data_IF_612213870832
#
_entry.id   IF_612213870832
#
_cell.length_a   1.000
_cell.length_b   1.000
_cell.length_c   1.000
_cell.angle_alpha   90.00
_cell.angle_beta   90.00
_cell.angle_gamma   90.00
#
_symmetry.space_group_name_H-M   'P 1'
#
loop_
_entity.id
_entity.type
_entity.pdbx_description
1 polymer ?
#
# COMPACT_ATOMS: atom_id res chain seq x y z
N UNK A 1 -33.93 25.44 -28.58
CA UNK A 1 -34.18 24.81 -27.58
C UNK A 1 -33.55 23.91 -26.63
N UNK A 2 -32.92 24.27 -26.15
CA UNK A 2 -31.56 23.36 -25.53
C UNK A 2 -32.42 22.39 -24.57
N UNK A 3 -31.93 20.94 -24.68
CA UNK A 3 -31.98 20.49 -23.58
C UNK A 3 -30.97 19.17 -23.46
N UNK A 4 -29.94 19.37 -22.43
CA UNK A 4 -28.95 18.42 -21.78
C UNK A 4 -29.60 17.13 -21.44
N UNK A 5 -28.12 15.84 -21.31
CA UNK A 5 -28.54 14.89 -20.54
C UNK A 5 -27.25 14.01 -21.26
N UNK A 6 -26.58 13.30 -20.28
CA UNK A 6 -25.90 13.68 -19.04
C UNK A 6 -24.73 12.61 -18.63
N UNK A 7 -23.08 13.48 -18.53
CA UNK A 7 -22.55 12.99 -18.09
C UNK A 7 -22.60 12.93 -16.41
N UNK A 8 -22.34 11.31 -16.18
CA UNK A 8 -21.70 10.86 -14.86
C UNK A 8 -20.88 10.96 -14.75
N UNK A 9 -19.93 12.08 -14.19
CA UNK A 9 -18.85 12.31 -13.10
C UNK A 9 -19.05 13.15 -11.84
N UNK A 10 -18.56 12.26 -10.77
CA UNK A 10 -17.93 12.95 -9.62
C UNK A 10 -18.80 14.03 -8.82
N UNK A 11 -19.15 13.65 -7.84
CA UNK A 11 -19.72 14.11 -6.76
C UNK A 11 -19.25 13.69 -5.12
N UNK A 12 -17.96 13.69 -4.78
CA UNK A 12 -17.21 13.36 -3.78
C UNK A 12 -15.86 14.45 -3.40
N UNK A 13 -15.53 15.01 -4.68
CA UNK A 13 -14.92 16.12 -4.06
C UNK A 13 -14.93 16.95 -3.21
N UNK A 14 -16.04 17.63 -3.08
CA UNK A 14 -16.78 18.63 -2.33
C UNK A 14 -17.37 18.70 -0.72
N UNK A 15 -17.70 17.10 -0.72
CA UNK A 15 -18.56 16.63 0.80
C UNK A 15 -17.40 16.47 2.01
N UNK A 16 -15.71 16.29 1.56
CA UNK A 16 -15.29 16.06 2.79
C UNK A 16 -14.79 16.90 3.32
N UNK A 17 -15.18 18.62 2.99
CA UNK A 17 -14.71 19.68 4.24
C UNK A 17 -16.56 20.43 3.81
N UNK A 18 -17.80 20.57 2.85
CA UNK A 18 -18.45 20.92 2.68
C UNK A 18 -19.85 20.90 3.92
N UNK A 19 -19.89 19.24 4.49
CA UNK A 19 -20.17 18.89 5.76
C UNK A 19 -20.62 19.73 7.35
N UNK A 20 -19.37 20.86 6.49
CA UNK A 20 -19.21 21.84 8.02
C UNK A 20 -20.22 23.53 7.88
N UNK A 21 -21.99 22.99 8.22
CA UNK A 21 -22.74 23.73 7.73
C UNK A 21 -23.94 23.31 8.87
N UNK A 22 -23.78 23.65 10.13
CA UNK A 22 -25.09 23.50 11.19
C UNK A 22 -25.10 22.38 11.49
N UNK A 23 -26.27 21.94 13.21
CA UNK A 23 -25.09 22.28 14.41
C UNK A 23 -24.76 21.43 15.09
N UNK A 24 -23.84 20.92 15.63
CA UNK A 24 -23.25 19.61 15.88
C UNK A 24 -22.54 20.61 17.43
N UNK A 25 -23.15 20.25 18.53
CA UNK A 25 -23.18 20.78 19.62
C UNK A 25 -21.95 21.24 20.73
N UNK A 26 -20.97 21.99 20.76
CA UNK A 26 -19.54 21.59 20.86
C UNK A 26 -19.35 21.42 22.36
N UNK A 27 -18.52 20.40 22.96
CA UNK A 27 -18.00 19.98 23.73
C UNK A 27 -17.13 19.10 23.32
N UNK A 28 -15.63 19.44 23.31
CA UNK A 28 -14.34 19.38 23.53
C UNK A 28 -13.74 20.39 24.43
N UNK A 29 -13.48 19.63 25.86
CA UNK A 29 -12.77 20.01 26.78
C UNK A 29 -11.57 21.43 26.31
N UNK A 30 -11.85 22.46 27.13
CA UNK A 30 -10.81 23.26 26.45
C UNK A 30 -9.33 22.73 26.78
N UNK A 31 -8.15 22.70 25.96
CA UNK A 31 -7.38 22.06 25.98
C UNK A 31 -6.48 23.22 26.50
N UNK A 32 -5.80 23.19 27.68
CA UNK A 32 -4.58 24.31 28.20
C UNK A 32 -3.64 24.63 27.27
N UNK A 33 -3.67 25.39 26.17
CA UNK A 33 -2.14 25.65 25.47
C UNK A 33 -1.04 26.37 26.33
N UNK A 34 0.02 25.70 26.82
CA UNK A 34 1.38 27.09 27.51
C UNK A 34 1.58 28.03 26.59
N UNK A 35 1.62 29.06 27.47
CA UNK A 35 1.91 30.65 26.88
C UNK A 35 0.49 31.51 26.80
N UNK A 36 -0.59 30.40 26.71
CA UNK A 36 -1.78 30.99 26.28
C UNK A 36 -2.02 31.60 27.64
N UNK A 37 -1.92 32.70 28.25
CA UNK A 37 -2.46 33.08 29.77
C UNK A 37 -3.37 34.31 29.65
N UNK A 38 -4.06 35.11 28.59
CA UNK A 38 -5.05 35.39 28.05
C UNK A 38 -6.34 34.45 28.36
N UNK A 39 -6.33 33.22 27.77
CA UNK A 39 -7.22 31.81 27.64
C UNK A 39 -8.09 32.80 26.38
N UNK A 40 -7.55 33.30 24.96
CA UNK A 40 -8.09 33.19 23.70
C UNK A 40 -7.44 32.28 23.02
N UNK A 41 -7.10 31.24 23.40
CA UNK A 41 -6.31 29.87 22.71
C UNK A 41 -5.27 30.64 21.43
N UNK A 42 -4.67 31.42 21.68
CA UNK A 42 -3.02 32.48 21.23
C UNK A 42 -2.19 33.13 22.23
N UNK A 43 -1.24 32.42 21.99
CA UNK A 43 0.18 32.64 22.03
C UNK A 43 0.29 33.98 21.41
N UNK A 44 0.09 35.24 22.17
CA UNK A 44 0.79 36.47 21.51
C UNK A 44 1.59 37.53 22.35
N UNK A 45 1.30 38.94 21.50
CA UNK A 45 1.85 39.90 22.46
C UNK A 45 1.27 40.30 23.36
N UNK A 46 0.02 39.98 24.33
CA UNK A 46 -1.21 40.76 24.79
C UNK A 46 -0.58 39.02 26.20
N UNK A 47 -0.27 38.12 25.60
CA UNK A 47 -0.07 37.15 26.95
C UNK A 47 1.55 37.33 27.25
N UNK A 48 2.33 38.26 26.42
CA UNK A 48 3.78 38.66 26.71
C UNK A 48 3.69 39.77 27.85
N UNK A 49 2.61 40.46 27.54
CA UNK A 49 2.07 41.71 28.66
C UNK A 49 1.39 41.23 30.05
N UNK A 50 1.08 40.45 30.39
CA UNK A 50 0.37 39.42 31.28
C UNK A 50 1.47 38.74 32.03
N UNK A 51 2.55 38.15 30.92
CA UNK A 51 3.80 37.45 31.94
C UNK A 51 4.32 38.53 32.54
N UNK A 52 4.77 39.62 31.83
CA UNK A 52 5.60 40.77 32.24
C UNK A 52 4.96 41.61 33.50
N UNK A 53 4.16 41.87 33.44
CA UNK A 53 3.12 42.49 34.37
C UNK A 53 2.64 41.42 35.92
N UNK A 54 3.13 40.24 35.85
CA UNK A 54 2.97 39.37 36.46
C UNK A 54 4.29 39.14 37.39
N UNK A 55 5.34 39.25 36.93
CA UNK A 55 7.02 38.84 37.03
C UNK A 55 7.28 40.26 37.27
N UNK A 56 6.85 41.41 37.08
CA UNK A 56 6.49 42.75 37.94
C UNK A 56 6.18 43.23 39.30
N UNK A 57 5.15 42.19 39.40
CA UNK A 57 4.34 41.92 40.91
C UNK A 57 2.92 43.13 40.81
N UNK A 58 2.83 43.58 39.19
CA UNK A 58 1.45 44.24 38.96
C UNK A 58 0.24 43.35 38.58
N UNK A 59 0.29 42.02 38.73
CA UNK A 59 -0.81 41.55 38.16
C UNK A 59 -0.59 39.90 38.64
N UNK A 60 -1.79 39.31 39.00
CA UNK A 60 -1.83 38.11 39.72
C UNK A 60 -2.22 36.95 38.76
N UNK A 61 -1.68 35.41 38.81
CA UNK A 61 -2.15 34.56 37.46
C UNK A 61 -3.09 33.83 38.74
N UNK A 62 -4.39 33.38 38.29
CA UNK A 62 -5.27 32.82 38.71
C UNK A 62 -4.49 30.74 38.54
N UNK A 63 -4.98 29.79 38.91
CA UNK A 63 -4.12 28.50 38.79
C UNK A 63 -4.56 28.37 37.45
N UNK A 64 -4.70 28.11 36.28
CA UNK A 64 -4.78 27.82 35.07
C UNK A 64 -3.90 28.67 34.07
N UNK A 65 -3.73 29.96 34.75
CA UNK A 65 -3.19 31.24 34.11
C UNK A 65 -1.85 30.54 34.34
N UNK A 66 -1.49 30.58 35.57
CA UNK A 66 0.10 29.89 36.19
C UNK A 66 0.24 28.73 36.05
N UNK A 67 -0.19 28.05 35.56
CA UNK A 67 0.16 26.42 34.75
C UNK A 67 0.60 26.73 33.02
N UNK A 68 -0.60 27.47 32.34
CA UNK A 68 -0.05 28.31 31.11
C UNK A 68 1.20 28.77 31.06
N UNK A 69 1.27 29.72 32.33
CA UNK A 69 2.65 30.83 32.23
C UNK A 69 4.31 29.85 32.71
N UNK A 70 3.82 29.01 33.21
CA UNK A 70 4.78 27.76 33.48
C UNK A 70 5.18 27.17 32.16
N UNK A 71 6.06 27.88 31.06
CA UNK A 71 6.32 27.40 29.57
C UNK A 71 7.08 25.87 29.71
N UNK A 72 8.11 26.12 30.37
CA UNK A 72 9.70 25.34 30.78
C UNK A 72 8.98 24.16 31.45
N UNK A 73 8.24 24.05 32.03
CA UNK A 73 7.48 23.08 33.16
C UNK A 73 8.73 22.92 34.20
N UNK A 74 9.11 23.86 34.79
CA UNK A 74 10.18 24.05 35.78
C UNK A 74 9.46 23.81 37.28
N UNK A 75 7.94 24.21 37.01
CA UNK A 75 7.25 24.63 38.16
C UNK A 75 7.44 26.25 38.74
N UNK A 76 8.43 26.98 38.20
CA UNK A 76 8.12 28.19 38.21
C UNK A 76 7.72 29.11 37.27
N UNK A 77 7.73 30.75 37.88
CA UNK A 77 7.08 31.50 36.41
C UNK A 77 8.26 32.88 36.62
N UNK A 78 9.19 32.42 35.84
CA UNK A 78 10.18 32.79 35.54
C UNK A 78 10.84 33.75 34.40
N UNK A 79 11.60 34.76 34.51
CA UNK A 79 12.02 35.05 33.13
C UNK A 79 12.58 34.09 31.75
N UNK A 80 12.83 33.07 32.29
CA UNK A 80 12.59 31.67 31.36
C UNK A 80 11.80 31.89 30.71
N UNK A 81 10.69 31.69 31.50
CA UNK A 81 9.32 31.68 30.54
C UNK A 81 8.74 32.59 29.46
N UNK A 82 9.28 33.73 29.99
CA UNK A 82 9.02 34.87 29.13
C UNK A 82 10.03 34.88 27.59
N UNK A 83 11.26 34.29 27.85
CA UNK A 83 12.05 34.09 26.56
C UNK A 83 11.49 32.65 25.80
N UNK A 84 11.17 31.53 26.42
CA UNK A 84 10.11 30.84 25.18
C UNK A 84 9.09 31.34 24.62
N UNK A 85 8.10 32.17 25.97
CA UNK A 85 7.08 32.49 24.65
C UNK A 85 7.51 33.50 24.05
N UNK A 86 8.91 34.69 24.08
CA UNK A 86 9.06 35.24 22.57
C UNK A 86 9.56 34.04 21.44
N UNK A 87 10.44 33.30 22.33
CA UNK A 87 10.51 32.51 21.27
C UNK A 87 9.42 31.73 20.44
N UNK A 88 8.49 31.25 20.94
CA UNK A 88 6.89 30.65 20.62
C UNK A 88 6.37 32.02 19.87
N UNK A 89 6.07 33.08 19.80
CA UNK A 89 5.78 34.40 18.86
C UNK A 89 6.72 34.11 17.92
N UNK A 90 8.21 34.27 17.96
CA UNK A 90 8.69 34.46 17.36
C UNK A 90 8.77 33.41 15.87
N UNK A 91 8.44 32.06 16.54
CA UNK A 91 8.32 31.03 15.68
C UNK A 91 7.10 31.02 15.08
N UNK A 92 6.03 31.27 15.31
CA UNK A 92 4.58 31.49 14.84
C UNK A 92 4.61 32.54 13.82
N UNK A 93 5.26 33.51 13.68
CA UNK A 93 5.53 35.09 12.48
C UNK A 93 5.87 34.52 11.10
N UNK A 94 4.97 34.31 10.32
CA UNK A 94 5.04 34.59 8.94
C UNK A 94 5.88 33.14 8.26
N UNK A 95 5.72 31.81 8.98
CA UNK A 95 6.47 30.67 8.75
C UNK A 95 5.58 29.75 9.33
N UNK A 96 5.04 28.76 7.99
CA UNK A 96 4.33 27.41 8.16
C UNK A 96 5.79 26.89 8.10
N UNK A 97 5.35 25.52 8.77
CA UNK A 97 5.78 24.35 8.60
C UNK A 97 6.13 24.00 7.52
N UNK A 98 7.57 23.66 7.28
CA UNK A 98 7.78 22.62 5.77
C UNK A 98 7.59 21.31 5.80
N UNK A 99 6.94 20.58 4.60
CA UNK A 99 7.03 19.22 5.12
C UNK A 99 5.54 18.67 5.15
N UNK A 100 5.30 17.27 5.86
CA UNK A 100 4.15 16.60 5.94
C UNK A 100 4.12 16.43 7.68
N UNK A 101 2.74 17.17 7.89
CA UNK A 101 2.17 16.93 9.06
C UNK A 101 0.66 15.93 9.34
N UNK A 102 0.91 15.23 10.48
CA UNK A 102 -0.55 14.75 10.93
C UNK A 102 -1.11 15.85 11.79
N UNK A 103 -2.51 16.26 10.81
CA UNK A 103 -3.34 16.71 11.94
C UNK A 103 -4.28 16.50 12.60
N UNK A 104 -4.49 16.30 14.24
CA UNK A 104 -5.65 15.29 14.76
C UNK A 104 -6.58 16.13 15.12
N UNK A 105 -7.83 16.00 14.71
CA UNK A 105 -9.06 16.45 15.65
C UNK A 105 -9.75 15.07 16.40
N UNK A 106 -11.21 15.66 17.09
CA UNK A 106 -12.12 14.38 17.88
C UNK A 106 -12.85 13.73 17.08
N UNK A 107 -12.34 14.02 15.59
CA UNK A 107 -12.93 12.90 14.34
C UNK A 107 -12.23 12.22 13.61
N UNK A 108 -10.67 12.05 13.65
CA UNK A 108 -9.97 11.50 12.92
C UNK A 108 -8.32 12.34 12.29
N UNK A 109 -7.16 11.55 11.87
CA UNK A 109 -6.08 11.98 11.57
C UNK A 109 -6.42 12.73 10.50
N UNK A 110 -5.81 13.71 9.65
CA UNK A 110 -5.06 14.09 8.13
C UNK A 110 -3.58 14.30 8.27
N UNK A 111 -3.49 14.00 6.75
CA UNK A 111 -1.79 14.48 6.63
C UNK A 111 -2.28 15.54 5.76
N UNK A 112 -1.32 16.65 6.05
CA UNK A 112 -1.06 18.04 5.57
C UNK A 112 0.79 18.10 5.04
N UNK A 113 0.50 18.21 3.73
CA UNK A 113 2.16 18.49 3.33
C UNK A 113 1.94 20.46 2.77
N UNK A 114 3.08 20.62 3.74
CA UNK A 114 2.94 22.20 3.76
C UNK A 114 4.26 22.66 2.86
N UNK A 115 4.14 23.33 1.46
CA UNK A 115 5.37 24.06 0.96
C UNK A 115 5.46 25.26 0.88
N UNK A 116 6.06 26.33 0.03
CA UNK A 116 5.95 27.36 0.12
C UNK A 116 5.13 27.75 -0.91
N UNK A 117 4.05 28.32 -0.04
CA UNK A 117 2.88 29.25 -0.37
C UNK A 117 1.87 27.95 -1.23
N UNK A 118 1.97 27.08 -0.91
CA UNK A 118 0.79 26.27 -1.16
C UNK A 118 0.95 24.48 -0.15
N UNK A 119 0.32 24.01 -0.66
CA UNK A 119 0.41 22.69 -0.02
C UNK A 119 -0.91 21.79 -0.45
N UNK A 120 -0.61 20.17 -0.07
CA UNK A 120 -1.81 19.44 -0.18
C UNK A 120 -2.35 18.93 1.42
N UNK A 121 -3.94 18.40 1.18
CA UNK A 121 -4.55 17.49 2.18
C UNK A 121 -4.76 16.37 1.64
N UNK A 122 -4.32 15.19 2.30
CA UNK A 122 -4.35 13.55 2.51
C UNK A 122 -5.61 13.34 2.74
N UNK A 123 -6.85 12.35 2.16
CA UNK A 123 -7.74 12.07 3.19
C UNK A 123 -6.91 10.95 3.66
N UNK A 124 -7.17 9.81 4.44
CA UNK A 124 -6.27 9.27 5.18
C UNK A 124 -7.09 7.73 4.88
N UNK A 125 -8.08 8.24 4.37
CA UNK A 125 -8.98 6.77 4.16
C UNK A 125 -8.88 6.01 2.63
N UNK A 126 -9.37 7.09 1.79
CA UNK A 126 -9.06 7.23 0.28
C UNK A 126 -7.77 7.82 -0.15
N UNK A 127 -6.96 7.87 0.56
CA UNK A 127 -5.77 8.41 -0.15
C UNK A 127 -6.05 9.56 -1.03
N UNK A 128 -6.97 9.96 -0.73
CA UNK A 128 -7.52 11.41 -2.00
C UNK A 128 -6.36 12.35 -1.66
N UNK A 129 -6.28 12.99 -2.43
CA UNK A 129 -5.35 14.80 -2.40
C UNK A 129 -5.82 15.81 -2.75
N UNK A 130 -6.00 16.51 -1.84
CA UNK A 130 -6.92 18.18 -2.58
C UNK A 130 -5.52 19.01 -2.37
N UNK A 131 -5.14 19.74 -3.46
CA UNK A 131 -4.64 21.00 -3.05
C UNK A 131 -5.17 22.00 -2.34
N UNK A 132 -3.91 23.01 -2.11
CA UNK A 132 -4.26 24.38 -1.48
C UNK A 132 -3.62 25.53 -1.34
N UNK A 133 -3.58 26.90 -1.68
CA UNK A 133 -2.71 28.18 -1.88
C UNK A 133 -2.97 28.17 -0.35
N UNK A 134 -1.61 28.79 0.00
CA UNK A 134 -1.82 29.32 1.34
C UNK A 134 -1.12 30.96 1.64
N UNK A 135 -1.60 31.66 2.27
CA UNK A 135 -1.02 32.71 2.82
C UNK A 135 -1.21 32.88 3.92
N UNK A 136 0.31 33.50 4.94
CA UNK A 136 0.58 33.95 5.90
C UNK A 136 0.43 34.87 6.52
N UNK A 137 -0.22 35.33 7.60
CA UNK A 137 -0.34 37.23 7.84
C UNK A 137 0.14 37.14 9.33
N UNK A 138 1.21 37.52 10.26
CA UNK A 138 1.69 37.23 11.44
C UNK A 138 1.17 35.58 11.93
N UNK A 139 0.61 35.67 12.88
CA UNK A 139 -0.03 34.21 13.38
C UNK A 139 -1.27 33.72 12.74
N UNK A 140 -1.60 34.21 11.44
CA UNK A 140 -2.72 33.95 11.07
C UNK A 140 -1.88 32.68 9.69
N UNK A 141 -2.93 31.93 9.70
CA UNK A 141 -2.53 30.96 8.09
C UNK A 141 -4.50 30.69 7.18
N UNK A 142 -4.10 31.23 6.05
CA UNK A 142 -5.24 31.18 5.47
C UNK A 142 -4.89 30.50 4.23
N UNK A 143 -5.73 29.46 4.01
CA UNK A 143 -5.71 27.69 2.94
C UNK A 143 -6.71 28.00 2.53
N UNK A 144 -6.34 28.24 0.88
CA UNK A 144 -6.94 28.60 -0.26
C UNK A 144 -7.33 27.14 -0.91
N UNK A 145 -8.59 26.61 -0.77
CA UNK A 145 -8.79 25.41 -1.26
C UNK A 145 -9.27 25.68 -2.95
N UNK A 146 -8.77 24.56 -3.77
CA UNK A 146 -9.03 24.44 -5.02
C UNK A 146 -10.67 24.58 -5.57
N UNK A 147 -11.48 24.35 -5.09
CA UNK A 147 -13.00 24.79 -5.01
C UNK A 147 -13.54 26.32 -4.65
N UNK A 148 -12.33 27.26 -4.48
CA UNK A 148 -12.91 28.19 -3.76
C UNK A 148 -12.87 28.40 -2.58
N UNK A 149 -12.69 27.49 -1.68
CA UNK A 149 -13.22 27.92 -0.23
C UNK A 149 -11.92 28.10 0.41
N UNK A 150 -12.11 29.29 1.10
CA UNK A 150 -11.33 29.61 2.19
C UNK A 150 -11.40 29.37 3.52
N UNK A 151 -10.37 29.06 4.24
CA UNK A 151 -10.20 28.35 5.80
C UNK A 151 -9.04 29.38 6.18
N UNK A 152 -9.59 29.90 7.66
CA UNK A 152 -8.79 30.68 7.95
C UNK A 152 -8.09 29.62 9.89
N UNK A 153 -6.74 29.92 10.33
CA UNK A 153 -6.32 29.50 11.32
C UNK A 153 -5.86 30.03 12.34
N UNK A 154 -5.40 30.20 13.38
CA UNK A 154 -4.33 30.78 13.79
C UNK A 154 -3.59 29.67 14.64
N UNK A 155 -1.70 29.93 14.00
CA UNK A 155 -1.16 28.68 14.69
C UNK A 155 -0.44 29.26 15.99
N UNK A 156 -0.61 28.17 16.99
CA UNK A 156 0.25 28.03 17.98
C UNK A 156 1.19 27.15 17.86
N UNK A 157 2.76 27.44 18.03
CA UNK A 157 4.11 26.36 18.43
C UNK A 157 4.31 26.17 19.45
N UNK A 158 4.01 24.56 19.73
CA UNK A 158 4.40 24.17 20.93
C UNK A 158 5.67 23.76 21.33
N UNK A 159 6.58 23.23 20.41
CA UNK A 159 8.25 22.66 20.06
C UNK A 159 8.23 22.56 18.65
N UNK A 160 9.78 22.04 17.87
CA UNK A 160 9.99 21.73 16.54
C UNK A 160 9.46 21.35 15.83
N UNK A 161 8.74 19.64 16.23
CA UNK A 161 7.73 18.87 15.65
C UNK A 161 6.39 18.89 15.79
N UNK A 162 5.73 20.16 16.34
CA UNK A 162 4.61 20.10 16.65
C UNK A 162 3.75 21.47 17.60
N UNK A 163 2.61 21.41 16.70
CA UNK A 163 1.92 22.94 16.72
C UNK A 163 0.41 22.67 16.97
N UNK A 164 -0.42 23.89 16.71
CA UNK A 164 -1.47 23.65 17.03
C UNK A 164 -2.07 24.69 16.20
N UNK A 165 -3.57 24.13 15.27
CA UNK A 165 -4.14 24.86 14.32
C UNK A 165 -5.46 25.51 15.25
N UNK A 166 -5.82 26.83 15.54
CA UNK A 166 -7.22 27.12 16.09
C UNK A 166 -8.28 27.53 14.73
N UNK A 167 -8.66 26.68 13.94
CA UNK A 167 -9.62 27.65 12.88
C UNK A 167 -11.00 28.58 13.19
N UNK A 168 -10.99 29.22 12.60
CA UNK A 168 -11.93 30.37 12.62
C UNK A 168 -13.57 30.04 13.17
N UNK A 169 -13.99 28.10 13.26
CA UNK A 169 -15.11 27.98 13.69
C UNK A 169 -14.91 27.47 14.94
N UNK A 170 -13.75 27.68 15.56
CA UNK A 170 -13.90 27.25 16.88
C UNK A 170 -13.29 25.77 17.02
N UNK A 171 -13.11 25.06 15.96
CA UNK A 171 -11.70 24.30 16.31
C UNK A 171 -10.65 24.22 16.36
N UNK A 172 -9.85 23.23 17.56
CA UNK A 172 -8.79 23.43 17.85
C UNK A 172 -7.97 21.72 16.75
N UNK A 173 -7.11 22.00 16.04
CA UNK A 173 -6.24 20.48 15.96
C UNK A 173 -4.99 20.85 15.80
N UNK A 174 -4.17 19.86 16.73
CA UNK A 174 -2.93 19.53 16.77
C UNK A 174 -1.86 18.93 15.42
N UNK A 175 -1.26 19.43 15.36
CA UNK A 175 -0.40 18.80 14.16
C UNK A 175 1.35 18.37 14.99
N UNK A 176 1.45 16.87 14.71
CA UNK A 176 2.87 16.43 14.80
C UNK A 176 3.85 16.17 13.38
N UNK A 177 4.88 16.57 13.34
CA UNK A 177 5.99 16.37 11.99
C UNK A 177 5.51 14.62 11.80
N UNK A 178 6.10 14.49 10.26
CA UNK A 178 5.44 12.98 9.88
C UNK A 178 6.58 13.17 9.12
N UNK A 179 6.90 13.27 7.76
CA UNK A 179 8.08 13.85 7.42
C UNK A 179 8.57 15.11 6.38
N UNK A 180 9.82 14.83 5.97
CA UNK A 180 10.24 15.98 5.38
C UNK A 180 9.59 16.23 3.87
N UNK A 181 9.26 15.21 3.05
CA UNK A 181 8.58 15.60 2.07
C UNK A 181 7.07 15.60 1.50
N UNK A 182 6.45 16.35 0.54
CA UNK A 182 5.59 16.30 0.31
C UNK A 182 5.01 14.72 -0.31
N UNK A 183 3.99 14.33 0.60
CA UNK A 183 3.72 13.05 -0.32
C UNK A 183 2.42 12.93 -1.44
N UNK A 184 3.03 12.08 -1.95
CA UNK A 184 1.77 11.99 -3.64
C UNK A 184 1.40 10.93 -3.59
N UNK A 185 0.07 11.25 -4.05
CA UNK A 185 -1.14 9.65 -4.46
C UNK A 185 -0.17 8.63 -4.93
N UNK A 186 0.65 8.91 -6.07
CA UNK A 186 0.82 7.67 -6.40
C UNK A 186 2.12 7.02 -5.79
N UNK A 187 2.85 7.65 -5.02
CA UNK A 187 3.79 6.76 -4.20
C UNK A 187 3.23 5.97 -2.99
N UNK A 188 1.77 6.03 -2.42
CA UNK A 188 1.22 5.40 -1.94
C UNK A 188 1.26 3.69 -2.04
N UNK A 189 1.10 3.16 -1.12
CA UNK A 189 1.65 1.76 -0.95
C UNK A 189 0.21 0.66 -0.54
N UNK A 190 -0.87 1.89 -1.04
CA UNK A 190 -2.78 0.61 -0.58
C UNK A 190 -2.59 -0.05 -1.18
N UNK A 191 -3.09 -1.10 -0.58
CA UNK A 191 -3.49 -2.41 -0.94
C UNK A 191 -2.63 -3.56 0.32
N UNK A 192 -3.16 -4.73 0.22
CA UNK A 192 -2.36 -6.27 0.46
C UNK A 192 -1.13 -6.66 0.28
N UNK A 193 0.07 -6.64 1.09
CA UNK A 193 0.92 -6.67 0.84
C UNK A 193 1.98 -7.78 1.70
N UNK A 194 3.04 -8.96 1.15
CA UNK A 194 3.06 -9.94 1.96
C UNK A 194 4.30 -10.13 1.78
N UNK A 195 5.10 -9.84 2.70
CA UNK A 195 6.22 -9.92 2.76
C UNK A 195 7.12 -11.19 3.05
N UNK A 196 8.61 -10.99 2.29
CA UNK A 196 9.14 -11.92 2.30
C UNK A 196 9.11 -13.21 3.83
N UNK A 197 9.48 -12.72 5.16
CA UNK A 197 9.36 -12.94 6.47
C UNK A 197 8.03 -14.02 6.60
N UNK A 198 6.88 -13.56 5.58
CA UNK A 198 5.70 -14.24 6.19
C UNK A 198 4.67 -12.99 6.63
N UNK A 199 5.07 -11.83 7.30
CA UNK A 199 4.13 -11.24 7.64
C UNK A 199 3.17 -10.33 6.73
N UNK A 200 2.13 -10.15 6.62
CA UNK A 200 1.05 -9.52 5.59
C UNK A 200 0.38 -7.63 6.62
N UNK A 201 1.03 -6.84 5.60
CA UNK A 201 0.84 -5.09 5.57
C UNK A 201 -0.51 -5.22 4.97
N UNK A 202 -1.70 -4.64 5.43
CA UNK A 202 -2.86 -4.16 5.02
C UNK A 202 -3.06 -2.73 5.45
N UNK A 203 -2.48 -2.16 3.88
CA UNK A 203 -2.33 -0.59 3.99
C UNK A 203 -3.28 0.30 3.37
N UNK A 204 -3.66 1.36 4.22
CA UNK A 204 -5.08 1.69 3.78
C UNK A 204 -4.13 3.40 3.93
N UNK A 205 -4.22 3.95 2.48
CA UNK A 205 -3.76 5.58 2.72
C UNK A 205 -2.37 5.55 3.05
N UNK A 206 -1.98 5.98 4.42
CA UNK A 206 -0.93 6.42 4.86
C UNK A 206 -0.67 5.71 6.26
N UNK A 207 -2.02 4.53 6.97
CA UNK A 207 -1.62 3.67 8.19
C UNK A 207 -2.01 2.33 7.37
N UNK A 208 -1.84 1.36 8.50
CA UNK A 208 -2.28 0.29 8.25
C UNK A 208 -2.45 -0.73 9.27
N UNK A 209 -2.77 -2.21 8.92
CA UNK A 209 -2.40 -3.26 9.94
C UNK A 209 -1.31 -4.13 9.78
N UNK A 210 -0.74 -4.55 10.52
CA UNK A 210 0.72 -5.49 10.52
C UNK A 210 0.25 -6.56 11.13
N UNK A 211 0.35 -7.50 10.18
CA UNK A 211 0.05 -9.44 10.58
C UNK A 211 1.49 -9.92 10.55
N UNK A 212 2.23 -10.05 11.72
CA UNK A 212 3.57 -11.09 11.74
C UNK A 212 3.40 -11.78 11.65
N UNK A 213 4.69 -12.85 11.27
CA UNK A 213 4.72 -14.58 11.36
C UNK A 213 3.86 -15.40 12.56
N UNK A 214 3.72 -14.54 13.77
CA UNK A 214 3.56 -15.18 14.79
C UNK A 214 1.85 -14.87 14.85
N UNK A 215 1.01 -14.26 13.75
CA UNK A 215 -0.34 -13.70 14.05
C UNK A 215 -0.23 -12.15 15.28
N UNK A 216 0.65 -11.97 15.30
CA UNK A 216 0.53 -10.63 16.42
C UNK A 216 0.21 -9.44 15.58
N UNK A 217 -1.10 -8.52 15.90
CA UNK A 217 -1.43 -7.41 15.26
C UNK A 217 -1.05 -6.29 16.18
N UNK A 218 -0.34 -5.59 14.67
CA UNK A 218 -0.06 -4.39 15.11
C UNK A 218 -0.76 -2.99 13.93
N UNK A 219 -0.52 -1.83 14.47
CA UNK A 219 -1.35 -0.79 13.68
C UNK A 219 0.27 0.00 13.59
N UNK A 220 -0.04 0.75 12.38
CA UNK A 220 0.95 1.94 11.94
C UNK A 220 0.86 2.73 10.95
N UNK A 221 1.36 4.01 10.88
CA UNK A 221 1.45 4.95 9.70
C UNK A 221 2.70 4.46 8.90
N UNK A 222 2.67 4.94 7.57
CA UNK A 222 4.20 5.06 7.16
C UNK A 222 4.29 6.37 6.19
N UNK A 223 5.24 6.95 5.60
CA UNK A 223 5.74 7.54 4.39
C UNK A 223 6.68 7.35 3.93
N UNK A 224 5.82 7.91 2.32
CA UNK A 224 7.20 8.22 1.60
C UNK A 224 8.04 8.99 1.74
N UNK A 225 9.16 9.15 1.77
CA UNK A 225 10.45 10.44 1.92
C UNK A 225 11.09 10.35 0.83
N UNK A 226 10.94 10.52 -0.35
CA UNK A 226 11.62 10.20 -1.96
C UNK A 226 12.15 9.24 -1.90
N UNK A 227 13.62 8.68 -1.83
CA UNK A 227 13.96 7.13 -1.84
C UNK A 227 13.47 6.13 -0.97
N UNK A 228 12.90 6.97 0.58
CA UNK A 228 13.27 5.97 1.35
C UNK A 228 11.59 5.70 2.09
N UNK A 229 11.71 5.18 2.78
CA UNK A 229 10.12 4.93 3.70
C UNK A 229 10.07 4.94 4.93
N UNK A 230 9.68 5.38 5.76
CA UNK A 230 9.78 5.75 7.52
C UNK A 230 7.99 5.03 7.65
N UNK A 231 8.08 3.92 8.81
CA UNK A 231 6.90 3.28 9.39
C UNK A 231 7.32 3.55 10.85
N UNK A 232 5.75 4.30 11.36
CA UNK A 232 5.74 4.35 12.68
C UNK A 232 4.95 3.34 13.68
N UNK A 233 5.68 3.02 14.18
CA UNK A 233 4.97 2.12 15.23
C UNK A 233 4.62 2.52 16.50
N UNK A 234 3.17 3.32 16.97
CA UNK A 234 3.24 3.82 18.02
C UNK A 234 3.38 4.96 18.35
N UNK A 235 4.44 5.70 19.24
CA UNK A 235 4.50 7.15 19.05
C UNK A 235 5.55 7.11 18.20
N UNK A 236 5.39 8.66 17.73
CA UNK A 236 6.89 9.11 16.83
C UNK A 236 7.81 8.68 17.19
N UNK A 237 8.31 8.42 18.23
CA UNK A 237 10.08 7.77 18.70
C UNK A 237 10.50 6.82 18.46
N UNK A 238 9.78 6.02 17.94
CA UNK A 238 9.68 4.22 17.35
C UNK A 238 9.76 3.95 16.02
N UNK A 239 10.21 4.80 14.95
CA UNK A 239 10.38 4.89 13.83
C UNK A 239 11.33 3.86 13.52
N UNK A 240 10.48 3.12 12.07
CA UNK A 240 12.07 2.26 11.70
C UNK A 240 12.00 2.72 10.19
N UNK A 241 13.11 3.12 9.52
CA UNK A 241 13.40 3.67 8.55
C UNK A 241 13.96 2.46 7.26
N UNK A 242 13.44 2.65 6.32
CA UNK A 242 14.73 1.58 4.96
C UNK A 242 13.90 2.69 3.68
N UNK A 243 15.46 2.25 2.83
CA UNK A 243 15.32 2.47 1.28
C UNK A 243 14.71 1.76 0.61
N UNK A 244 13.22 2.28 0.08
CA UNK A 244 12.25 1.43 -0.99
C UNK A 244 12.75 1.95 -2.09
N UNK A 245 12.67 0.34 -3.14
CA UNK A 245 12.88 0.03 -4.21
C UNK A 245 11.74 -0.69 -5.25
N UNK A 246 11.39 -0.06 -6.17
CA UNK A 246 10.20 -1.34 -7.00
C UNK A 246 10.74 -1.77 -7.97
N UNK A 247 10.57 -3.55 -7.91
CA UNK A 247 11.65 -4.37 -8.49
C UNK A 247 10.52 -4.52 -9.82
N UNK A 248 9.16 -4.82 -10.03
CA UNK A 248 8.36 -4.79 -11.05
C UNK A 248 6.77 -4.39 -10.80
N UNK A 249 6.27 -4.71 -11.60
CA UNK A 249 4.39 -4.59 -11.11
C UNK A 249 3.91 -5.04 -10.04
N UNK A 250 4.82 -5.89 -9.35
CA UNK A 250 3.78 -6.97 -8.13
C UNK A 250 4.77 -6.60 -7.03
N UNK A 251 5.96 -6.33 -6.82
CA UNK A 251 6.80 -6.72 -5.92
C UNK A 251 7.53 -4.83 -5.50
N UNK A 252 7.75 -4.33 -4.53
CA UNK A 252 8.98 -3.89 -3.71
C UNK A 252 9.57 -4.36 -3.23
N UNK A 253 11.27 -3.61 -2.50
CA UNK A 253 11.99 -3.93 -1.58
C UNK A 253 12.24 -3.13 -0.74
N UNK A 254 12.96 -3.00 0.79
CA UNK A 254 12.90 -2.18 1.65
C UNK A 254 14.12 -2.86 2.15
N UNK A 255 15.32 -1.95 1.94
CA UNK A 255 16.53 -2.01 2.66
C UNK A 255 16.54 -1.44 3.71
N UNK A 256 16.11 -2.03 4.65
CA UNK A 256 16.29 -1.32 6.24
C UNK A 256 17.84 -0.82 6.86
N UNK A 257 17.56 0.05 7.51
CA UNK A 257 18.83 0.62 8.10
C UNK A 257 19.68 -0.68 9.15
N UNK A 258 19.22 -1.41 9.36
CA UNK A 258 19.95 -2.51 10.19
C UNK A 258 20.22 -3.81 9.44
N UNK A 259 20.24 -3.58 7.95
CA UNK A 259 21.14 -3.81 6.89
C UNK A 259 20.22 -4.76 6.35
N UNK A 260 19.29 -5.60 6.72
CA UNK A 260 18.25 -6.70 6.37
C UNK A 260 17.46 -5.93 5.03
N UNK A 261 17.33 -6.85 4.47
CA UNK A 261 16.25 -6.69 2.87
C UNK A 261 15.07 -7.44 2.85
N UNK A 262 13.99 -7.18 2.78
CA UNK A 262 12.97 -7.49 2.60
C UNK A 262 11.97 -7.19 1.58
N UNK A 263 11.39 -8.55 0.43
CA UNK A 263 10.64 -8.17 -0.66
C UNK A 263 9.37 -8.13 -0.03
N UNK A 264 8.13 -7.08 -0.58
CA UNK A 264 7.40 -7.33 -0.56
C UNK A 264 6.11 -7.43 -1.89
N UNK A 265 5.50 -8.58 -1.67
CA UNK A 265 4.51 -9.22 -2.66
C UNK A 265 2.83 -8.17 -3.06
N UNK A 266 2.83 -7.67 -3.42
CA UNK A 266 1.15 -7.13 -3.43
C UNK A 266 0.30 -8.29 -3.81
N UNK A 267 -0.54 -8.41 -2.79
CA UNK A 267 -1.11 -9.53 -2.98
C UNK A 267 -3.11 -9.96 -2.31
N UNK A 268 -3.79 -9.91 -3.50
CA UNK A 268 -5.34 -9.16 -4.06
C UNK A 268 -5.87 -10.52 -4.32
N UNK A 269 -6.43 -11.28 -3.24
CA UNK A 269 -7.41 -12.40 -3.74
C UNK A 269 -8.30 -11.91 -3.68
N UNK A 270 -9.47 -12.64 -5.15
CA UNK A 270 -10.90 -12.52 -5.21
C UNK A 270 -10.93 -13.61 -5.76
N UNK A 271 -12.21 -14.09 -5.39
CA UNK A 271 -12.89 -15.38 -6.16
C UNK A 271 -13.97 -14.77 -6.94
N UNK A 272 -13.84 -15.23 -8.39
CA UNK A 272 -15.45 -15.15 -8.78
C UNK A 272 -15.76 -16.17 -9.91
N UNK A 273 -17.34 -16.58 -8.85
CA UNK A 273 -17.63 -17.85 -9.64
C UNK A 273 -17.15 -18.84 -9.12
N UNK A 274 -16.38 -19.06 -8.05
CA UNK A 274 -15.48 -20.86 -7.95
C UNK A 274 -14.14 -20.02 -8.19
N UNK A 275 -14.35 -19.30 -9.28
CA UNK A 275 -12.70 -19.51 -9.47
C UNK A 275 -11.96 -18.44 -8.58
N UNK A 276 -10.34 -18.27 -8.56
CA UNK A 276 -9.71 -18.06 -7.72
C UNK A 276 -8.99 -17.11 -8.59
N UNK A 277 -8.73 -15.47 -8.23
CA UNK A 277 -7.49 -14.76 -9.14
C UNK A 277 -6.95 -14.22 -8.27
N UNK A 278 -5.90 -14.17 -8.61
CA UNK A 278 -4.68 -13.37 -7.90
C UNK A 278 -4.02 -12.23 -8.65
N UNK A 279 -3.60 -10.94 -7.72
CA UNK A 279 -3.85 -9.69 -8.99
C UNK A 279 -4.28 -10.04 -10.06
N UNK A 280 -5.40 -10.22 -10.32
CA UNK A 280 -6.11 -10.35 -11.74
C UNK A 280 -5.82 -11.67 -12.30
N UNK A 281 -4.42 -12.54 -12.20
CA UNK A 281 -3.80 -14.03 -12.62
C UNK A 281 -5.38 -15.07 -12.05
N UNK A 282 -5.88 -15.74 -13.14
CA UNK A 282 -6.32 -17.10 -12.67
C UNK A 282 -5.46 -17.75 -11.93
N UNK A 283 -5.73 -18.78 -11.27
CA UNK A 283 -5.08 -19.46 -10.34
C UNK A 283 -5.64 -20.71 -10.39
N UNK A 284 -4.92 -21.88 -11.07
CA UNK A 284 -5.13 -23.74 -10.52
C UNK A 284 -4.07 -23.89 -10.44
N UNK A 285 -3.77 -24.87 -8.91
CA UNK A 285 -2.99 -25.43 -8.31
C UNK A 285 -3.36 -26.40 -7.17
N UNK A 286 -2.79 -26.57 -6.48
CA UNK A 286 -3.01 -28.09 -5.13
C UNK A 286 -4.28 -27.24 -4.29
N UNK A 287 -3.87 -25.81 -4.30
CA UNK A 287 -4.68 -25.10 -2.96
C UNK A 287 -5.90 -24.37 -3.77
N UNK A 288 -5.83 -24.10 -4.96
CA UNK A 288 -7.18 -23.25 -5.69
C UNK A 288 -7.31 -24.06 -6.62
N UNK A 289 -8.63 -24.47 -6.58
CA UNK A 289 -9.71 -25.71 -7.33
C UNK A 289 -9.96 -24.71 -8.27
N UNK A 290 -9.90 -24.98 -9.64
CA UNK A 290 -11.03 -24.64 -10.46
C UNK A 290 -12.43 -25.36 -10.20
N UNK A 291 -14.13 -24.56 -10.54
CA UNK A 291 -15.37 -25.78 -10.37
C UNK A 291 -15.27 -26.13 -11.40
N UNK A 292 -16.15 -27.43 -11.06
CA UNK A 292 -16.16 -28.52 -11.72
C UNK A 292 -17.10 -28.51 -13.12
N UNK A 293 -17.78 -27.23 -13.00
CA UNK A 293 -18.89 -26.76 -13.92
C UNK A 293 -17.96 -25.48 -15.25
N UNK A 294 -16.22 -25.22 -14.82
CA UNK A 294 -15.57 -24.45 -15.41
C UNK A 294 -15.19 -25.35 -16.56
N UNK A 295 -15.85 -25.13 -18.12
CA UNK A 295 -15.33 -25.65 -18.91
C UNK A 295 -15.07 -24.72 -20.26
N UNK A 296 -13.63 -24.08 -20.89
CA UNK A 296 -13.34 -23.58 -21.84
C UNK A 296 -13.28 -23.75 -22.77
N UNK A 297 -13.36 -25.03 -22.76
CA UNK A 297 -13.55 -26.53 -24.44
C UNK A 297 -11.99 -26.90 -24.67
N UNK A 298 -11.49 -25.10 -25.57
CA UNK A 298 -10.08 -25.48 -25.57
C UNK A 298 -9.11 -24.72 -25.07
N UNK A 299 -8.05 -24.58 -25.56
CA UNK A 299 -6.63 -23.45 -25.45
C UNK A 299 -7.20 -22.25 -25.35
N UNK A 300 -7.39 -21.33 -24.62
CA UNK A 300 -7.88 -20.01 -24.97
C UNK A 300 -7.23 -19.13 -25.90
N UNK A 301 -7.87 -18.70 -26.95
CA UNK A 301 -7.16 -17.48 -28.26
C UNK A 301 -5.68 -17.25 -27.77
N UNK A 302 -5.89 -16.33 -27.29
CA UNK A 302 -4.61 -15.40 -26.87
C UNK A 302 -3.32 -16.61 -26.49
N UNK A 303 -3.05 -17.85 -25.59
CA UNK A 303 -2.27 -18.39 -25.76
C UNK A 303 -1.94 -19.58 -26.91
N UNK A 304 -3.10 -19.55 -27.34
CA UNK A 304 -3.12 -20.45 -29.05
C UNK A 304 -2.37 -19.23 -30.06
N UNK A 305 -2.59 -18.41 -30.10
CA UNK A 305 -1.99 -17.33 -31.01
C UNK A 305 -0.82 -17.30 -30.54
N UNK A 306 -0.19 -16.77 -29.37
CA UNK A 306 1.07 -16.80 -28.88
C UNK A 306 2.01 -18.09 -28.98
N UNK A 307 1.72 -19.52 -28.74
CA UNK A 307 2.52 -20.54 -29.19
C UNK A 307 2.29 -20.33 -30.69
N UNK A 308 1.27 -20.12 -31.60
CA UNK A 308 1.69 -20.11 -32.91
C UNK A 308 3.20 -19.39 -33.44
N UNK A 309 3.35 -18.24 -32.69
CA UNK A 309 4.28 -17.25 -33.11
C UNK A 309 5.37 -18.28 -32.24
N UNK A 310 5.21 -18.58 -31.10
CA UNK A 310 6.18 -18.98 -30.47
C UNK A 310 7.22 -20.51 -31.35
N UNK A 311 6.60 -21.33 -31.93
CA UNK A 311 6.26 -22.80 -32.75
C UNK A 311 7.01 -22.01 -33.37
N UNK A 312 6.26 -20.62 -34.68
CA UNK A 312 6.84 -20.26 -35.76
C UNK A 312 8.54 -19.77 -35.87
N UNK A 313 8.88 -19.21 -34.59
CA UNK A 313 10.26 -18.80 -34.32
C UNK A 313 11.34 -19.89 -33.82
N UNK A 314 10.25 -21.11 -33.10
CA UNK A 314 12.14 -22.02 -32.98
C UNK A 314 12.10 -22.71 -34.27
N UNK A 315 10.99 -23.07 -35.53
CA UNK A 315 11.04 -23.63 -36.56
C UNK A 315 12.20 -22.80 -37.20
N UNK A 316 12.47 -21.54 -37.29
CA UNK A 316 13.32 -20.27 -37.95
C UNK A 316 14.47 -20.99 -37.07
N UNK A 317 15.05 -21.72 -36.01
CA UNK A 317 15.61 -21.81 -35.01
C UNK A 317 16.29 -23.76 -35.46
N UNK A 318 15.62 -23.93 -36.32
CA UNK A 318 15.74 -25.07 -36.87
C UNK A 318 15.20 -26.58 -35.78
N UNK A 319 14.26 -26.17 -34.93
CA UNK A 319 13.52 -26.95 -34.22
C UNK A 319 11.82 -27.07 -34.04
N UNK A 320 11.44 -28.29 -33.97
CA UNK A 320 10.32 -28.56 -33.66
C UNK A 320 9.34 -28.44 -32.54
N UNK A 321 8.23 -27.15 -32.61
CA UNK A 321 7.32 -27.69 -31.58
C UNK A 321 5.94 -28.06 -31.83
N UNK A 322 5.31 -28.90 -30.83
CA UNK A 322 3.75 -29.59 -31.23
C UNK A 322 3.32 -29.24 -30.08
N UNK A 323 2.18 -28.87 -29.57
CA UNK A 323 1.27 -29.43 -28.64
C UNK A 323 0.36 -30.71 -28.80
N UNK A 324 1.42 -31.74 -27.83
CA UNK A 324 0.75 -32.94 -27.37
C UNK A 324 -0.50 -32.82 -26.27
N UNK A 325 -0.88 -32.47 -25.60
CA UNK A 325 -1.70 -31.87 -24.45
C UNK A 325 -2.12 -30.53 -24.46
N UNK A 326 -3.25 -30.14 -24.55
CA UNK A 326 -3.78 -28.89 -24.37
C UNK A 326 -4.90 -28.60 -23.05
N UNK A 327 -6.57 -28.08 -23.94
CA UNK A 327 -7.45 -28.17 -22.90
C UNK A 327 -7.63 -29.41 -22.11
N UNK A 328 -7.88 -29.54 -20.85
CA UNK A 328 -8.67 -30.86 -20.59
C UNK A 328 -10.07 -30.40 -19.13
N UNK A 329 -10.72 -31.14 -19.81
CA UNK A 329 -11.77 -30.84 -19.04
C UNK A 329 -11.68 -31.33 -17.05
N UNK A 330 -12.74 -31.14 -16.54
CA UNK A 330 -12.97 -31.60 -15.23
C UNK A 330 -12.79 -33.06 -15.35
N UNK A 331 -13.81 -33.38 -15.86
CA UNK A 331 -14.37 -35.11 -15.65
C UNK A 331 -13.23 -35.78 -16.71
N UNK A 332 -12.58 -35.09 -17.43
CA UNK A 332 -11.15 -36.05 -17.99
C UNK A 332 -10.05 -36.01 -17.31
N UNK A 333 -9.50 -35.02 -16.26
CA UNK A 333 -8.74 -35.08 -15.44
C UNK A 333 -9.16 -36.27 -14.42
N UNK A 334 -10.64 -36.03 -13.84
CA UNK A 334 -11.02 -36.70 -12.92
C UNK A 334 -10.84 -38.57 -13.22
N UNK A 335 -10.92 -38.93 -14.40
CA UNK A 335 -10.94 -40.69 -14.99
C UNK A 335 -9.36 -40.42 -15.05
N UNK A 336 -8.42 -39.74 -15.28
CA UNK A 336 -7.28 -39.81 -15.92
C UNK A 336 -6.38 -39.99 -14.16
N UNK A 337 -7.04 -38.88 -13.70
CA UNK A 337 -6.32 -39.02 -12.15
C UNK A 337 -6.17 -40.46 -11.55
N UNK A 338 -7.81 -40.81 -11.55
CA UNK A 338 -7.71 -42.39 -10.88
C UNK A 338 -7.21 -43.08 -11.59
N UNK A 339 -7.03 -43.13 -13.24
CA UNK A 339 -5.95 -44.41 -13.52
C UNK A 339 -5.06 -44.39 -12.78
N UNK A 340 -4.15 -43.30 -12.41
CA UNK A 340 -3.18 -43.20 -12.46
C UNK A 340 -3.22 -43.65 -10.75
N UNK A 341 -3.85 -43.30 -9.94
CA UNK A 341 -4.03 -43.89 -8.68
C UNK A 341 -3.75 -45.62 -8.33
N UNK A 342 -4.97 -45.64 -9.66
CA UNK A 342 -5.33 -47.37 -9.32
C UNK A 342 -4.27 -47.80 -9.58
N UNK A 343 -3.12 -47.35 -10.68
CA UNK A 343 -1.58 -47.88 -11.22
C UNK A 343 -0.45 -47.85 -10.61
N UNK A 344 -1.07 -46.73 -9.83
CA UNK A 344 0.81 -46.44 -9.03
C UNK A 344 0.16 -45.26 -7.58
N UNK A 345 -0.87 -45.75 -7.42
CA UNK A 345 -1.04 -45.28 -5.67
C UNK A 345 -1.57 -43.58 -5.85
N UNK A 346 -2.11 -43.40 -4.58
CA UNK A 346 -2.76 -42.04 -4.47
C UNK A 346 -1.54 -41.02 -4.22
N UNK A 347 -0.09 -41.34 -3.20
CA UNK A 347 0.79 -41.00 -3.10
C UNK A 347 1.35 -40.26 -4.52
N UNK A 348 1.81 -41.60 -5.25
CA UNK A 348 2.58 -41.13 -6.61
C UNK A 348 1.68 -40.08 -7.61
N UNK A 349 0.49 -40.81 -7.19
CA UNK A 349 -0.59 -39.65 -8.43
C UNK A 349 -0.43 -37.99 -8.29
N UNK A 350 -0.66 -38.15 -6.72
CA UNK A 350 -0.66 -36.67 -5.94
C UNK A 350 1.33 -36.03 -6.17
N UNK A 351 1.98 -36.53 -6.93
CA UNK A 351 3.52 -35.40 -7.90
C UNK A 351 3.62 -35.48 -8.72
N UNK A 352 2.84 -35.99 -9.83
CA UNK A 352 2.73 -36.25 -11.08
C UNK A 352 1.67 -35.45 -11.53
N UNK A 353 0.63 -35.57 -11.12
CA UNK A 353 -0.64 -35.76 -11.37
C UNK A 353 -1.43 -34.70 -10.83
N UNK A 354 -2.54 -34.03 -11.16
CA UNK A 354 -3.63 -33.52 -10.39
C UNK A 354 -4.99 -33.86 -10.50
N UNK A 355 -5.34 -33.92 -8.87
CA UNK A 355 -7.33 -33.88 -8.61
C UNK A 355 -7.61 -33.16 -9.55
N UNK A 356 -8.68 -33.79 -10.18
CA UNK A 356 -9.89 -32.82 -10.36
C UNK A 356 -9.99 -31.51 -10.18
N UNK A 357 -9.97 -30.24 -11.24
CA UNK A 357 -9.67 -29.04 -10.54
C UNK A 357 -8.73 -28.09 -10.51
N UNK A 358 -7.37 -29.07 -10.39
CA UNK A 358 -6.34 -28.68 -10.00
C UNK A 358 -5.28 -28.96 -11.13
N UNK A 359 -5.59 -29.05 -11.83
CA UNK A 359 -5.13 -29.06 -13.23
C UNK A 359 -4.90 -27.92 -14.06
N UNK A 360 -3.51 -26.95 -14.03
CA UNK A 360 -3.76 -25.97 -15.06
C UNK A 360 -4.50 -26.05 -16.19
N UNK A 361 -4.36 -27.13 -16.70
CA UNK A 361 -5.27 -27.86 -18.24
C UNK A 361 -6.63 -27.32 -18.65
N UNK A 362 -7.04 -27.23 -17.04
CA UNK A 362 -8.86 -26.89 -17.28
C UNK A 362 -8.69 -25.08 -17.41
N UNK A 363 -7.52 -24.38 -17.22
CA UNK A 363 -7.81 -22.96 -17.58
C UNK A 363 -7.96 -22.93 -18.83
N UNK A 364 -7.27 -24.05 -19.83
CA UNK A 364 -6.94 -23.26 -21.49
C UNK A 364 -5.95 -22.59 -21.77
N UNK A 365 -5.05 -22.37 -20.52
CA UNK A 365 -3.98 -21.49 -20.78
C UNK A 365 -2.31 -22.01 -20.24
N UNK A 366 -2.70 -23.23 -20.16
CA UNK A 366 -1.92 -24.37 -19.76
C UNK A 366 -1.95 -25.09 -20.80
N UNK A 367 -0.25 -25.86 -21.70
CA UNK A 367 0.02 -26.46 -22.57
C UNK A 367 1.29 -27.58 -22.00
N UNK A 368 0.93 -28.37 -22.83
CA UNK A 368 2.64 -29.63 -22.77
C UNK A 368 2.68 -29.73 -24.01
N UNK A 369 4.35 -29.50 -24.29
CA UNK A 369 4.62 -29.29 -25.67
C UNK A 369 5.82 -30.92 -25.91
N UNK A 370 5.46 -31.05 -27.05
CA UNK A 370 5.94 -32.54 -27.98
C UNK A 370 5.59 -33.58 -27.02
N UNK A 371 6.36 -33.73 -26.01
CA UNK A 371 6.17 -35.22 -25.22
C UNK A 371 6.02 -34.99 -23.89
N UNK A 372 4.67 -35.24 -23.40
CA UNK A 372 4.61 -35.13 -21.69
C UNK A 372 5.73 -36.27 -21.11
N UNK A 373 6.81 -36.05 -20.84
CA UNK A 373 7.18 -37.41 -20.17
C UNK A 373 9.10 -36.26 -20.37
N UNK A 374 9.95 -37.25 -19.00
CA UNK A 374 10.84 -36.96 -18.46
C UNK A 374 11.75 -37.32 -20.48
N UNK A 375 11.57 -38.11 -20.94
CA UNK A 375 11.92 -38.14 -22.16
C UNK A 375 12.13 -36.74 -23.08
N UNK A 376 11.48 -35.75 -22.94
CA UNK A 376 11.96 -34.43 -23.47
C UNK A 376 12.74 -33.69 -22.94
N UNK A 377 13.26 -34.03 -21.84
CA UNK A 377 14.18 -33.33 -21.04
C UNK A 377 15.85 -33.48 -21.82
N UNK A 378 16.26 -32.77 -21.59
CA UNK A 378 17.70 -32.09 -22.49
C UNK A 378 17.79 -32.32 -23.76
N UNK A 379 16.65 -32.25 -24.69
CA UNK A 379 16.22 -32.09 -25.70
C UNK A 379 16.68 -30.77 -26.31
N UNK A 380 17.35 -30.26 -27.45
CA UNK A 380 17.46 -28.83 -28.15
C UNK A 380 16.13 -27.93 -27.79
N UNK A 381 14.50 -28.45 -28.37
CA UNK A 381 13.94 -28.24 -27.80
C UNK A 381 13.54 -27.32 -26.57
N UNK A 382 13.29 -28.76 -25.58
CA UNK A 382 12.97 -28.09 -24.25
C UNK A 382 14.26 -26.79 -23.24
N UNK A 383 15.86 -27.30 -23.76
CA UNK A 383 16.50 -26.06 -23.70
C UNK A 383 16.05 -24.86 -24.27
N UNK A 384 15.36 -24.77 -25.14
CA UNK A 384 15.09 -23.83 -26.24
C UNK A 384 13.59 -23.38 -25.74
N UNK A 385 12.70 -24.14 -25.31
CA UNK A 385 11.28 -23.68 -24.46
C UNK A 385 12.06 -22.80 -23.17
N UNK A 386 12.19 -23.29 -22.56
CA UNK A 386 13.11 -22.69 -20.69
C UNK A 386 13.47 -21.57 -21.40
N UNK A 387 14.41 -21.37 -21.98
CA UNK A 387 15.42 -20.13 -22.14
C UNK A 387 14.14 -19.18 -23.36
N UNK A 388 13.19 -19.30 -23.54
CA UNK A 388 13.01 -18.32 -24.86
C UNK A 388 11.16 -18.56 -24.79
N UNK A 389 10.53 -19.20 -23.54
CA UNK A 389 8.81 -19.01 -23.42
C UNK A 389 8.22 -17.98 -23.17
N UNK A 390 8.73 -17.29 -22.01
CA UNK A 390 8.39 -16.01 -21.57
C UNK A 390 8.15 -14.61 -22.74
N UNK A 391 9.27 -14.69 -24.08
CA UNK A 391 9.60 -13.81 -25.08
C UNK A 391 8.14 -13.57 -25.36
N UNK A 392 7.07 -14.70 -25.50
CA UNK A 392 5.78 -15.28 -26.18
C UNK A 392 4.62 -14.86 -25.26
N UNK A 393 4.87 -14.57 -23.76
CA UNK A 393 4.06 -15.30 -23.00
C UNK A 393 3.69 -15.99 -21.62
N UNK A 394 4.84 -17.28 -22.46
CA UNK A 394 4.72 -18.49 -21.78
C UNK A 394 6.03 -18.58 -20.40
N UNK A 395 5.58 -19.21 -18.99
CA UNK A 395 6.21 -19.31 -18.05
C UNK A 395 6.38 -21.42 -18.20
N UNK A 396 8.05 -21.35 -18.03
CA UNK A 396 8.18 -23.11 -17.17
C UNK A 396 7.64 -23.24 -16.50
N UNK A 397 6.44 -23.97 -16.45
CA UNK A 397 5.21 -23.50 -14.85
C UNK A 397 5.91 -24.31 -13.68
N UNK A 398 7.14 -25.91 -14.01
CA UNK A 398 6.95 -26.62 -12.81
C UNK A 398 8.76 -26.82 -13.12
N UNK A 399 9.27 -25.41 -12.72
CA UNK A 399 10.75 -25.84 -13.20
C UNK A 399 11.38 -26.74 -11.83
N UNK A 400 12.88 -27.42 -12.14
CA UNK A 400 13.58 -28.16 -11.73
C UNK A 400 14.25 -28.01 -9.98
N UNK A 401 13.39 -28.46 -9.00
CA UNK A 401 14.12 -28.10 -7.73
C UNK A 401 13.28 -27.40 -7.53
N UNK A 402 11.62 -27.00 -7.56
CA UNK A 402 10.84 -26.01 -7.11
C UNK A 402 9.53 -27.19 -6.86
N UNK A 403 9.86 -28.50 -6.49
CA UNK A 403 8.94 -29.27 -6.38
C UNK A 403 7.99 -28.91 -4.89
N UNK A 404 8.58 -28.94 -3.96
CA UNK A 404 8.35 -28.42 -2.57
C UNK A 404 7.34 -27.19 -2.70
N UNK A 405 7.21 -26.52 -3.41
CA UNK A 405 6.50 -25.16 -3.81
C UNK A 405 5.36 -25.10 -4.62
N UNK A 406 5.62 -25.69 -5.94
CA UNK A 406 4.65 -25.61 -7.00
C UNK A 406 3.79 -26.86 -6.26
N UNK A 407 4.24 -28.22 -5.43
CA UNK A 407 3.83 -29.34 -5.86
C UNK A 407 3.72 -30.14 -6.73
N UNK A 408 4.35 -29.59 -7.86
CA UNK A 408 4.32 -30.97 -8.81
C UNK A 408 5.90 -31.13 -9.27
N UNK A 409 6.44 -32.60 -9.89
CA UNK A 409 7.58 -32.45 -10.59
C UNK A 409 7.94 -31.49 -11.04
N UNK A 410 9.14 -31.91 -11.49
CA UNK A 410 9.95 -31.14 -12.77
C UNK A 410 9.54 -31.62 -14.36
N UNK A 411 8.89 -30.72 -14.95
CA UNK A 411 8.40 -30.67 -16.55
C UNK A 411 8.52 -29.75 -17.06
N UNK A 412 9.85 -30.56 -18.22
CA UNK A 412 10.28 -29.71 -19.03
C UNK A 412 9.28 -29.31 -20.45
N UNK A 413 8.14 -29.83 -20.31
CA UNK A 413 7.26 -29.45 -21.44
C UNK A 413 5.94 -28.23 -21.20
N UNK A 414 6.03 -28.07 -19.33
CA UNK A 414 4.50 -27.88 -19.54
C UNK A 414 4.66 -26.46 -19.09
N UNK A 415 3.97 -25.22 -20.13
CA UNK A 415 4.26 -23.94 -20.43
C UNK A 415 2.14 -23.66 -19.66
N UNK A 416 2.63 -22.31 -19.23
CA UNK A 416 1.43 -21.46 -18.83
C UNK A 416 1.49 -20.07 -19.34
N UNK A 417 0.64 -19.92 -20.39
CA UNK A 417 0.00 -18.58 -20.31
C UNK A 417 -0.17 -17.45 -19.51
N UNK A 418 0.47 -16.56 -19.54
CA UNK A 418 0.47 -15.33 -18.61
C UNK A 418 0.25 -13.67 -19.04
N UNK A 419 0.20 -14.04 -20.48
CA UNK A 419 0.57 -12.99 -21.34
C UNK A 419 2.09 -12.11 -21.37
N UNK A 420 3.07 -11.81 -22.22
CA UNK A 420 3.63 -11.28 -21.96
C UNK A 420 4.71 -10.21 -21.06
N UNK A 421 4.36 -9.46 -21.04
CA UNK A 421 4.51 -8.70 -19.48
C UNK A 421 5.03 -9.38 -18.38
N UNK A 422 3.55 -10.48 -17.71
CA UNK A 422 4.17 -10.75 -16.25
C UNK A 422 5.13 -12.25 -17.11
N UNK A 423 4.80 -12.60 -17.80
CA UNK A 423 5.54 -13.88 -18.34
C UNK A 423 7.66 -13.51 -18.15
N UNK A 424 7.66 -12.71 -18.26
CA UNK A 424 8.80 -11.47 -18.50
C UNK A 424 9.33 -11.05 -17.10
N UNK A 425 8.23 -11.07 -16.44
CA UNK A 425 8.04 -10.62 -15.06
C UNK A 425 8.76 -11.72 -14.16
N UNK A 426 8.14 -12.64 -14.20
CA UNK A 426 8.15 -13.77 -13.75
C UNK A 426 9.29 -14.65 -14.22
N UNK A 427 9.92 -14.65 -14.77
CA UNK A 427 10.94 -15.31 -15.87
C UNK A 427 12.32 -14.45 -15.34
N UNK A 428 12.48 -12.69 -15.54
CA UNK A 428 13.41 -12.26 -14.78
C UNK A 428 13.34 -12.58 -13.15
N UNK A 429 12.58 -12.77 -12.77
CA UNK A 429 12.60 -12.87 -10.89
C UNK A 429 13.96 -14.30 -11.05
N UNK A 430 13.09 -15.29 -11.35
CA UNK A 430 14.14 -16.56 -11.32
C UNK A 430 12.65 -17.42 -10.58
N UNK A 431 11.56 -16.78 -9.84
CA UNK A 431 10.44 -17.38 -9.22
C UNK A 431 9.51 -18.38 -9.90
N UNK A 432 8.64 -19.16 -8.95
CA UNK A 432 7.63 -19.73 -9.53
C UNK A 432 6.41 -18.85 -9.64
N UNK A 433 5.80 -19.22 -10.19
CA UNK A 433 4.32 -18.02 -9.92
C UNK A 433 4.05 -18.28 -8.55
N UNK A 434 3.84 -19.16 -7.68
CA UNK A 434 3.56 -19.51 -6.10
C UNK A 434 4.72 -18.32 -5.65
N UNK A 435 5.89 -18.40 -5.44
CA UNK A 435 6.65 -17.66 -5.05
C UNK A 435 6.29 -16.05 -5.56
N UNK A 436 6.35 -15.84 -6.78
CA UNK A 436 5.92 -14.41 -7.30
C UNK A 436 4.65 -13.92 -7.00
N UNK A 437 3.95 -14.93 -6.54
CA UNK A 437 2.40 -14.08 -5.92
C UNK A 437 2.63 -14.44 -4.48
N UNK A 438 3.47 -14.78 -3.68
CA UNK A 438 3.63 -15.26 -2.20
C UNK A 438 2.05 -16.67 -1.90
N UNK A 439 1.47 -17.05 -2.95
CA UNK A 439 0.96 -17.52 -2.72
C UNK A 439 1.06 -19.88 -2.59
N UNK A 440 0.33 -20.62 -1.46
CA UNK A 440 0.87 -21.68 -1.78
C UNK A 440 -0.19 -22.89 -2.60
N UNK A 441 0.74 -23.80 -2.70
CA UNK A 441 0.42 -25.14 -3.76
C UNK A 441 0.41 -26.08 -2.58
N UNK A 442 -0.99 -26.74 -2.20
CA UNK A 442 -0.85 -27.89 -0.96
C UNK A 442 -2.26 -28.35 -1.06
N UNK A 443 -2.76 -29.53 -0.81
CA UNK A 443 -3.64 -29.95 -1.10
C UNK A 443 -3.91 -29.99 0.53
N UNK A 444 -5.63 -29.46 0.70
CA UNK A 444 -6.07 -29.70 2.30
C UNK A 444 -5.29 -31.00 3.00
N UNK A 445 -4.85 -30.74 4.38
CA UNK A 445 -4.83 -32.10 4.87
C UNK A 445 -5.92 -32.67 5.49
#
# INVERSE_FOLDING_TARGET
MTRIGRFTASAAAAAVIAGYAQPFAALGAAVLVKGDISRDDRVSVADIVLLKNYLLGRYGLNENQSIAADINCDGNIDTFDLAEMQDIILRSRNKLPKGTWIGDTAGGKRYFSFGEGNGTVIDPTTGGVSDFAIECDEDMVVLKMKSGDTVTAFITWSDENSFTLKWEYGRTETFRYFCDNSIKSSELLTGRWVSTNGSVYEINGLSGKLTDKNKNISRFEYAPNGEDIVFHFGSTDNNTEGKITRTDSMHFTIAWDVGTKETFTKQEIEVRNGITYVNGILIANKTYALPSDYNPGKILPDAQAAFNIMQADAKKAGLNLSICSGFRSYDYQNQLYNGYVARDGKNAADTYSARAGHSEHQTGLAMDINYASSAFTNTPEAKWLAANCYKYGFILRYPKGKENITGYMYESWHVRYLGKELAKEVYDSGLTLEEFLCIDSKYKS
#
